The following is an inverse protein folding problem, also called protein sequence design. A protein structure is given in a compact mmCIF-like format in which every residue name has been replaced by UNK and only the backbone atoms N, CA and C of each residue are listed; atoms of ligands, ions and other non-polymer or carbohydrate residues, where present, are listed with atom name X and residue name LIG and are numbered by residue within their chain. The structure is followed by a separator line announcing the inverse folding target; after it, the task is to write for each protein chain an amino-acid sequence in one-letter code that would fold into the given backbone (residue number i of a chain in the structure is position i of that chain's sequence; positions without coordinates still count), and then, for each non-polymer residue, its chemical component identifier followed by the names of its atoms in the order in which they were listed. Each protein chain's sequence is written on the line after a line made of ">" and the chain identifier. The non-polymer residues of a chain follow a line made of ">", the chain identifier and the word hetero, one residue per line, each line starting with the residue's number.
data_IF_018817682599
#
_entry.id   IF_018817682599
#
_cell.length_a   1.000
_cell.length_b   1.000
_cell.length_c   1.000
_cell.angle_alpha   90.00
_cell.angle_beta   90.00
_cell.angle_gamma   90.00
#
_symmetry.space_group_name_H-M   'P 1'
#
loop_
_entity.id
_entity.type
_entity.pdbx_description
1 polymer ?
#
# COMPACT_ATOMS: atom_id res chain seq x y z
N UNK A 1 19.81 -2.75 -28.18
CA UNK A 1 19.10 -1.38 -28.31
C UNK A 1 17.43 -1.59 -28.33
N UNK A 2 16.40 -2.17 -27.14
CA UNK A 2 15.39 -2.46 -26.85
C UNK A 2 14.90 -0.88 -26.36
N UNK A 3 14.40 0.33 -27.48
CA UNK A 3 13.60 1.35 -26.42
C UNK A 3 12.21 0.29 -26.39
N UNK A 4 12.42 0.62 -24.82
CA UNK A 4 11.35 0.50 -23.96
C UNK A 4 10.18 1.10 -24.21
N UNK A 5 9.33 0.98 -25.11
CA UNK A 5 8.25 2.05 -25.25
C UNK A 5 6.94 2.22 -23.65
N UNK A 6 7.67 2.87 -23.06
CA UNK A 6 6.69 3.31 -21.48
C UNK A 6 5.77 3.77 -22.55
N UNK A 7 4.11 3.01 -21.72
CA UNK A 7 2.91 4.15 -21.75
C UNK A 7 2.96 5.09 -21.15
N UNK A 8 2.60 5.98 -21.88
CA UNK A 8 2.59 7.22 -21.32
C UNK A 8 2.03 7.73 -20.31
N UNK A 9 1.18 6.76 -19.36
CA UNK A 9 1.07 6.84 -17.72
C UNK A 9 2.21 6.76 -17.31
N UNK A 10 3.26 6.08 -17.85
CA UNK A 10 4.41 6.22 -16.98
C UNK A 10 5.20 6.99 -16.65
N UNK A 11 5.14 7.77 -17.99
CA UNK A 11 5.89 9.29 -18.00
C UNK A 11 5.56 9.97 -17.30
N UNK A 12 3.91 10.38 -16.75
CA UNK A 12 3.29 11.18 -16.02
C UNK A 12 3.86 10.52 -14.38
N UNK A 13 3.59 8.81 -14.02
CA UNK A 13 3.76 8.62 -13.12
C UNK A 13 5.57 9.37 -12.54
N UNK A 14 6.35 9.02 -13.09
CA UNK A 14 8.02 9.13 -13.03
C UNK A 14 8.49 10.94 -12.54
N UNK A 15 7.26 11.64 -13.55
CA UNK A 15 7.28 13.15 -13.07
C UNK A 15 6.78 13.16 -12.13
N UNK A 16 5.38 12.82 -11.28
CA UNK A 16 4.59 12.54 -10.33
C UNK A 16 5.46 12.22 -9.16
N UNK A 17 6.21 10.81 -9.00
CA UNK A 17 7.60 10.56 -8.14
C UNK A 17 8.44 11.52 -7.76
N UNK A 18 8.96 12.10 -9.23
CA UNK A 18 10.31 12.70 -8.87
C UNK A 18 9.87 14.13 -8.60
N UNK A 19 8.93 14.88 -8.29
CA UNK A 19 8.53 16.11 -8.33
C UNK A 19 7.77 15.78 -5.92
N UNK A 20 7.87 14.46 -5.43
CA UNK A 20 8.09 14.30 -4.43
C UNK A 20 9.00 15.00 -3.71
N UNK A 21 8.82 15.76 -2.49
CA UNK A 21 9.88 16.61 -1.97
C UNK A 21 11.31 15.95 -0.65
N UNK A 22 10.21 14.44 -0.52
CA UNK A 22 11.27 13.28 0.04
C UNK A 22 12.24 12.31 -0.65
N UNK A 23 11.77 12.07 -1.32
CA UNK A 23 12.79 11.24 -3.15
C UNK A 23 13.64 11.72 -3.08
N UNK A 24 14.87 11.36 -2.89
CA UNK A 24 16.25 11.62 -3.23
C UNK A 24 16.67 11.14 -4.53
N UNK A 25 16.12 9.88 -5.01
CA UNK A 25 16.20 9.13 -6.31
C UNK A 25 15.54 8.01 -6.33
N UNK A 26 14.97 7.88 -7.24
CA UNK A 26 14.19 6.35 -7.58
C UNK A 26 14.97 5.95 -9.27
N UNK A 27 14.43 4.77 -9.04
CA UNK A 27 14.29 4.41 -10.33
C UNK A 27 12.77 3.12 -10.68
N UNK A 28 12.14 3.22 -12.11
CA UNK A 28 10.91 2.46 -12.00
C UNK A 28 11.44 0.58 -12.98
N UNK A 29 11.15 0.12 -12.28
CA UNK A 29 11.16 -1.58 -13.57
C UNK A 29 9.88 -1.46 -13.65
N UNK A 30 9.89 -1.83 -15.17
CA UNK A 30 8.72 -2.65 -15.55
C UNK A 30 8.17 -3.55 -15.22
N UNK A 31 6.97 -4.28 -14.56
CA UNK A 31 6.64 -5.56 -14.21
C UNK A 31 7.00 -5.98 -15.23
N UNK A 32 6.80 -7.71 -15.45
CA UNK A 32 6.73 -8.65 -16.28
C UNK A 32 5.31 -8.18 -16.98
N UNK A 33 5.31 -9.23 -18.30
CA UNK A 33 4.03 -8.50 -19.04
C UNK A 33 2.46 -8.69 -18.26
N UNK A 34 1.71 -7.80 -17.76
CA UNK A 34 0.46 -7.21 -17.33
C UNK A 34 0.62 -7.32 -15.45
N UNK A 35 2.17 -7.29 -14.68
CA UNK A 35 2.20 -6.69 -14.03
C UNK A 35 2.71 -5.13 -13.66
N UNK A 36 1.95 -4.71 -12.26
CA UNK A 36 2.28 -3.96 -12.03
C UNK A 36 3.79 -3.18 -12.05
N UNK A 37 4.26 -2.01 -12.38
CA UNK A 37 5.54 -1.61 -12.44
C UNK A 37 6.13 -1.36 -10.99
N UNK A 38 7.08 -1.23 -10.79
CA UNK A 38 7.64 -1.08 -9.03
C UNK A 38 8.68 0.08 -9.29
N UNK A 39 8.69 0.77 -7.98
CA UNK A 39 9.14 2.17 -8.01
C UNK A 39 10.25 1.53 -6.82
N UNK A 40 11.81 1.62 -7.34
CA UNK A 40 12.35 1.09 -5.90
C UNK A 40 13.31 3.22 -6.07
N UNK A 41 12.98 3.63 -4.70
CA UNK A 41 13.35 4.55 -4.56
C UNK A 41 14.04 4.51 -2.88
N UNK A 42 14.80 6.14 -2.85
CA UNK A 42 15.65 6.18 -1.73
C UNK A 42 15.13 7.59 -1.38
N UNK A 43 14.41 7.67 0.21
CA UNK A 43 14.07 8.68 0.77
C UNK A 43 14.83 9.63 1.53
N UNK A 44 14.59 11.18 2.30
CA UNK A 44 14.99 11.27 3.39
C UNK A 44 14.36 11.51 4.51
N UNK A 45 13.60 10.47 4.69
CA UNK A 45 11.78 10.61 5.46
C UNK A 45 11.75 9.32 5.25
N UNK A 46 10.43 9.33 6.41
CA UNK A 46 9.36 7.79 6.51
C UNK A 46 8.63 7.94 5.54
N UNK A 47 8.48 8.11 4.24
CA UNK A 47 8.13 8.27 2.86
C UNK A 47 7.82 6.38 2.68
N UNK A 48 6.86 6.07 2.92
CA UNK A 48 6.34 4.63 2.11
C UNK A 48 5.60 4.77 1.22
N UNK A 49 5.27 3.32 0.83
CA UNK A 49 4.44 3.10 -0.55
C UNK A 49 3.18 3.56 -0.62
N UNK A 50 2.17 3.69 0.22
CA UNK A 50 0.88 4.11 0.09
C UNK A 50 0.67 6.06 0.16
N UNK A 51 2.12 6.41 0.94
CA UNK A 51 2.16 7.96 0.52
C UNK A 51 2.43 8.46 -0.21
N UNK A 52 3.52 7.62 -1.52
CA UNK A 52 3.93 8.20 -2.58
C UNK A 52 2.25 7.33 -3.45
N UNK A 53 1.78 6.88 -3.33
CA UNK A 53 0.43 6.00 -4.08
C UNK A 53 -0.55 7.68 -3.97
N UNK A 54 -0.56 7.91 -2.93
CA UNK A 54 -1.30 9.39 -2.53
C UNK A 54 -1.00 10.26 -3.20
N UNK A 55 0.27 10.74 -3.21
CA UNK A 55 0.81 11.96 -3.82
C UNK A 55 0.57 11.88 -5.22
N UNK A 56 0.79 10.65 -5.62
CA UNK A 56 0.46 10.44 -7.11
C UNK A 56 -0.53 10.42 -7.49
N UNK A 57 -1.64 9.88 -6.96
CA UNK A 57 -2.94 10.32 -6.90
C UNK A 57 -3.42 11.38 -6.95
N UNK A 58 -3.35 12.53 -6.04
CA UNK A 58 -3.70 13.62 -6.13
C UNK A 58 -2.96 14.67 -6.91
N UNK A 59 -1.98 14.16 -7.72
CA UNK A 59 -1.52 15.03 -9.01
C UNK A 59 -1.94 14.48 -10.05
N UNK A 60 -3.47 13.35 -10.06
CA UNK A 60 -4.41 12.87 -11.17
C UNK A 60 -3.45 11.23 -11.87
N UNK A 61 -2.77 11.11 -11.33
CA UNK A 61 -1.73 10.29 -12.07
C UNK A 61 -1.82 8.39 -11.95
N UNK A 62 -1.30 7.59 -12.54
CA UNK A 62 -1.86 6.36 -12.03
C UNK A 62 -1.05 5.93 -10.63
N UNK A 63 -1.92 5.10 -9.49
CA UNK A 63 -1.38 4.94 -8.60
C UNK A 63 -1.13 2.96 -8.02
N UNK A 64 -1.27 2.53 -9.69
CA UNK A 64 -1.20 1.31 -9.20
C UNK A 64 0.11 0.71 -9.69
N UNK A 65 1.11 0.95 -8.52
CA UNK A 65 2.65 0.64 -9.05
C UNK A 65 2.70 -0.11 -7.45
N UNK A 66 3.84 -1.20 -7.43
CA UNK A 66 4.51 -1.42 -6.29
C UNK A 66 5.58 -0.46 -5.65
N UNK A 67 6.12 -0.79 -4.68
CA UNK A 67 7.09 0.27 -4.07
C UNK A 67 8.37 -0.42 -3.45
N UNK A 68 9.32 -0.24 -3.24
CA UNK A 68 10.36 -0.49 -2.58
C UNK A 68 11.11 0.77 -2.67
N UNK A 69 11.30 0.63 -0.44
CA UNK A 69 12.44 1.74 0.20
C UNK A 69 13.77 1.03 0.06
N UNK A 70 14.84 2.11 -0.39
CA UNK A 70 16.09 1.20 0.29
C UNK A 70 16.69 2.55 0.37
N UNK A 71 17.58 2.29 1.66
CA UNK A 71 18.63 3.00 2.60
C UNK A 71 19.50 3.13 2.26
N UNK A 72 20.50 4.27 1.88
CA UNK A 72 21.90 3.96 1.74
C UNK A 72 22.46 3.69 0.40
N UNK A 73 21.93 3.81 -0.33
CA UNK A 73 21.91 3.28 -2.13
C UNK A 73 21.97 4.52 -2.82
N UNK A 74 23.02 4.89 -4.03
CA UNK A 74 22.74 5.23 -5.14
C UNK A 74 22.16 4.69 -6.45
N UNK A 75 21.09 5.29 -6.44
CA UNK A 75 19.92 4.25 -7.28
C UNK A 75 20.86 4.60 -8.86
N UNK A 76 21.08 5.75 -9.10
CA UNK A 76 21.85 6.40 -10.74
C UNK A 76 22.95 5.77 -10.80
N UNK A 77 23.87 4.81 -9.84
CA UNK A 77 25.11 4.29 -10.61
C UNK A 77 24.96 2.92 -10.23
N UNK A 78 23.54 1.97 -10.38
CA UNK A 78 22.99 0.60 -10.13
C UNK A 78 22.81 0.38 -11.70
N UNK A 79 23.82 -0.78 -12.49
CA UNK A 79 23.51 -1.16 -13.22
C UNK A 79 22.37 -1.85 -13.37
N UNK A 80 21.50 -2.42 -14.90
CA UNK A 80 19.99 -3.51 -14.27
C UNK A 80 19.99 -4.48 -13.29
N UNK A 81 21.47 -5.18 -13.92
CA UNK A 81 21.74 -6.56 -12.98
C UNK A 81 22.20 -6.40 -11.53
N UNK A 82 22.45 -4.96 -10.84
CA UNK A 82 22.56 -4.73 -9.51
C UNK A 82 21.25 -4.51 -8.70
N UNK A 83 20.32 -3.53 -9.74
CA UNK A 83 18.77 -3.31 -9.33
C UNK A 83 18.27 -4.45 -9.08
N UNK A 84 18.22 -5.33 -9.93
CA UNK A 84 17.46 -6.76 -9.96
C UNK A 84 17.59 -7.37 -8.57
N UNK A 85 19.18 -7.77 -8.11
CA UNK A 85 19.81 -8.25 -7.16
C UNK A 85 19.57 -7.31 -5.87
N UNK A 86 19.32 -6.38 -5.96
CA UNK A 86 18.43 -5.48 -4.88
C UNK A 86 17.48 -5.68 -4.44
N UNK A 87 16.60 -5.78 -5.06
CA UNK A 87 15.05 -5.59 -5.59
C UNK A 87 15.02 -7.26 -4.90
N UNK A 88 15.31 -8.24 -4.77
CA UNK A 88 15.84 -9.64 -4.85
C UNK A 88 15.77 -9.94 -3.17
N UNK A 89 17.05 -9.33 -3.11
CA UNK A 89 17.16 -9.17 -2.05
C UNK A 89 16.83 -8.14 -0.51
N UNK A 90 15.81 -7.92 -0.91
CA UNK A 90 15.52 -7.00 -0.03
C UNK A 90 14.39 -7.46 1.12
N UNK A 91 14.59 -6.88 2.81
CA UNK A 91 13.60 -7.39 3.22
C UNK A 91 12.13 -7.13 2.98
N UNK A 92 11.10 -7.97 3.41
CA UNK A 92 9.66 -8.07 3.06
C UNK A 92 9.07 -6.70 3.63
N UNK A 93 9.86 -5.97 5.44
CA UNK A 93 9.27 -4.36 5.36
C UNK A 93 9.27 -3.58 4.66
N UNK A 94 10.57 -3.62 3.73
CA UNK A 94 11.11 -2.36 3.02
C UNK A 94 9.83 -2.32 1.25
N UNK A 95 9.13 -3.55 1.34
CA UNK A 95 8.37 -3.59 -0.18
C UNK A 95 6.71 -3.56 0.67
N UNK A 96 6.44 -2.37 -0.09
CA UNK A 96 5.04 -2.12 0.07
C UNK A 96 4.31 -2.44 -1.63
N UNK A 97 3.12 -3.29 -1.77
CA UNK A 97 2.54 -3.92 -2.57
C UNK A 97 1.25 -3.22 -2.65
N UNK A 98 0.68 -2.72 -3.97
CA UNK A 98 -0.40 -2.12 -3.78
C UNK A 98 -1.27 -3.36 -4.62
N UNK A 99 -2.56 -3.28 -3.49
CA UNK A 99 -3.45 -4.78 -4.02
C UNK A 99 -4.96 -3.97 -4.24
N UNK A 100 -5.55 -4.12 -5.20
CA UNK A 100 -6.97 -3.71 -5.49
C UNK A 100 -7.84 -4.82 -4.48
N UNK A 101 -8.75 -4.01 -3.87
CA UNK A 101 -10.01 -4.80 -3.24
C UNK A 101 -10.60 -5.94 -4.18
N UNK A 102 -11.20 -7.56 -3.97
CA UNK A 102 -11.84 -8.35 -4.25
C UNK A 102 -12.58 -8.17 -3.52
N UNK A 103 -13.83 -8.57 -4.71
CA UNK A 103 -15.44 -8.63 -3.93
C UNK A 103 -15.73 -7.54 -3.19
N UNK A 104 -17.17 -7.49 -2.65
CA UNK A 104 -17.93 -6.62 -2.11
C UNK A 104 -17.02 -6.20 -1.15
N UNK A 105 -16.93 -7.01 0.07
CA UNK A 105 -16.83 -6.85 1.25
C UNK A 105 -15.27 -5.87 2.23
N UNK A 106 -14.04 -6.20 1.01
CA UNK A 106 -13.14 -5.74 0.87
C UNK A 106 -12.77 -4.13 0.38
N UNK A 107 -14.27 -4.28 -0.89
CA UNK A 107 -14.57 -2.53 -1.27
C UNK A 107 -15.23 -1.69 -0.20
N UNK A 108 -16.30 -2.45 0.29
CA UNK A 108 -16.70 -1.31 1.22
C UNK A 108 -15.56 -1.44 2.05
N UNK A 109 -14.16 -2.10 2.68
CA UNK A 109 -13.79 -1.95 3.91
C UNK A 109 -12.73 -0.86 3.68
N UNK A 110 -12.55 -1.08 2.00
CA UNK A 110 -11.68 0.26 1.45
C UNK A 110 -12.38 1.80 1.66
N UNK A 111 -13.52 1.71 1.20
CA UNK A 111 -14.12 2.66 1.24
C UNK A 111 -14.81 3.45 2.49
N UNK A 112 -14.88 2.58 3.41
CA UNK A 112 -14.50 3.28 4.80
C UNK A 112 -13.57 3.85 5.37
N UNK A 113 -12.61 2.99 5.16
CA UNK A 113 -10.87 3.42 5.74
C UNK A 113 -10.47 4.94 4.91
N UNK A 114 -11.10 4.75 3.86
CA UNK A 114 -10.71 5.98 3.02
C UNK A 114 -11.51 7.49 3.49
N UNK A 115 -12.49 6.80 4.18
CA UNK A 115 -13.49 8.06 4.42
C UNK A 115 -13.00 8.41 5.92
N UNK A 116 -12.27 7.68 6.82
CA UNK A 116 -12.18 7.97 8.17
C UNK A 116 -10.97 8.55 7.87
N UNK A 117 -9.88 7.81 7.53
CA UNK A 117 -8.84 8.12 7.64
C UNK A 117 -7.58 9.14 6.87
N UNK A 118 -9.05 9.91 5.80
CA UNK A 118 -8.94 11.08 4.79
C UNK A 118 -7.68 10.71 3.97
N UNK A 119 -7.96 9.66 3.20
CA UNK A 119 -6.76 8.72 3.04
C UNK A 119 -6.93 7.67 1.58
N UNK A 120 -6.25 8.31 0.29
CA UNK A 120 -6.92 7.78 -1.14
C UNK A 120 -5.31 7.78 -1.75
N UNK A 121 -5.20 6.45 -2.68
CA UNK A 121 -5.99 5.31 -2.98
C UNK A 121 -5.24 4.43 -1.55
N UNK A 122 -6.00 3.66 -0.97
CA UNK A 122 -5.67 2.51 0.10
C UNK A 122 -5.78 1.01 -0.89
N UNK A 123 -4.72 0.67 -0.34
CA UNK A 123 -4.72 -0.91 -0.85
C UNK A 123 -5.16 -1.94 -0.03
N UNK A 124 -5.97 -3.11 0.12
CA UNK A 124 -6.65 -4.33 0.66
C UNK A 124 -5.01 -4.80 1.80
N UNK A 125 -3.89 -4.34 1.31
CA UNK A 125 -2.49 -4.94 2.10
C UNK A 125 -1.97 -3.72 3.08
N UNK A 126 -2.66 -2.59 2.68
CA UNK A 126 -1.89 -1.61 3.43
C UNK A 126 -2.16 -1.14 5.22
N UNK A 127 -0.70 -0.82 5.42
CA UNK A 127 -0.78 -1.25 6.78
C UNK A 127 -1.47 0.10 7.58
N UNK A 128 -2.19 -0.11 8.65
CA UNK A 128 -3.40 0.80 9.12
C UNK A 128 -2.60 1.98 9.83
N UNK A 129 -1.32 1.94 9.97
CA UNK A 129 -0.87 2.50 10.61
C UNK A 129 0.41 3.44 10.19
N UNK A 130 1.09 3.14 9.27
CA UNK A 130 1.24 3.64 7.83
C UNK A 130 0.36 5.02 7.27
N UNK A 131 -0.97 4.27 7.04
CA UNK A 131 -2.03 5.39 6.68
C UNK A 131 -2.71 6.30 7.59
N UNK A 132 -1.58 6.40 8.65
CA UNK A 132 -2.01 7.38 9.94
C UNK A 132 -3.42 6.88 10.97
N UNK A 133 -3.86 5.65 10.92
CA UNK A 133 -4.55 5.15 11.73
C UNK A 133 -4.14 5.36 13.27
N UNK A 134 -5.22 5.84 13.94
CA UNK A 134 -4.90 5.73 15.65
C UNK A 134 -6.27 5.26 16.31
N UNK A 135 -6.10 5.12 17.48
CA UNK A 135 -7.31 4.44 18.76
C UNK A 135 -8.33 5.48 18.30
N UNK A 136 -8.62 6.40 17.93
CA UNK A 136 -9.58 6.98 17.65
C UNK A 136 -10.61 6.19 16.27
N UNK A 137 -10.06 6.24 15.21
CA UNK A 137 -9.96 5.68 13.76
C UNK A 137 -10.63 4.22 14.04
N UNK A 138 -9.47 3.50 14.80
CA UNK A 138 -10.02 1.73 14.59
C UNK A 138 -11.34 2.08 15.87
N UNK A 139 -11.75 2.84 17.15
CA UNK A 139 -12.87 2.28 17.78
C UNK A 139 -14.23 2.71 16.84
N UNK A 140 -13.53 3.73 15.66
CA UNK A 140 -14.82 4.23 14.50
C UNK A 140 -14.85 3.11 14.38
N UNK A 141 -13.82 2.07 13.46
CA UNK A 141 -14.01 0.85 12.66
C UNK A 141 -14.61 -0.30 13.20
N UNK A 142 -14.39 -0.23 14.41
CA UNK A 142 -15.05 -1.46 15.37
C UNK A 142 -16.67 -0.90 15.39
N UNK A 143 -16.79 0.32 15.61
CA UNK A 143 -18.41 0.70 15.50
C UNK A 143 -18.95 0.31 14.49
N UNK A 144 -18.78 0.94 12.68
CA UNK A 144 -19.46 0.49 11.69
C UNK A 144 -19.05 -0.42 11.53
N UNK A 145 -17.83 -1.50 11.41
CA UNK A 145 -18.10 -3.22 11.48
C UNK A 145 -19.28 -4.05 12.41
N UNK A 146 -19.40 -3.43 13.57
CA UNK A 146 -20.41 -3.76 14.18
C UNK A 146 -22.16 -3.63 13.44
N UNK A 147 -21.97 -2.17 13.20
CA UNK A 147 -23.24 -1.79 12.58
C UNK A 147 -23.49 -2.42 11.17
N UNK A 148 -22.96 -2.70 10.27
CA UNK A 148 -22.80 -3.15 8.84
C UNK A 148 -22.96 -4.47 8.94
N UNK A 149 -22.11 -5.70 9.80
CA UNK A 149 -21.50 -6.66 9.67
C UNK A 149 -22.36 -7.81 10.72
N UNK A 150 -23.12 -6.65 11.63
CA UNK A 150 -22.87 -7.73 12.70
C UNK A 150 -21.93 -8.36 13.74
N UNK A 151 -20.54 -7.67 13.47
CA UNK A 151 -19.62 -8.60 14.12
C UNK A 151 -18.77 -7.72 15.02
N UNK A 152 -19.02 -8.34 16.41
CA UNK A 152 -18.24 -7.70 17.49
C UNK A 152 -17.05 -7.83 17.30
N UNK A 153 -15.74 -7.08 16.99
CA UNK A 153 -14.75 -7.06 17.00
C UNK A 153 -14.14 -5.72 18.37
N UNK A 154 -13.17 -5.77 18.56
CA UNK A 154 -12.49 -4.77 19.70
C UNK A 154 -11.48 -4.20 18.83
N UNK A 155 -10.75 -3.20 19.74
CA UNK A 155 -9.88 -2.32 19.66
C UNK A 155 -8.75 -3.32 18.99
N UNK A 156 -7.94 -4.39 19.70
CA UNK A 156 -7.03 -4.85 19.35
C UNK A 156 -7.15 -5.75 18.16
N UNK A 157 -8.48 -6.32 18.07
CA UNK A 157 -8.47 -7.00 16.42
C UNK A 157 -8.57 -6.58 15.51
N UNK A 158 -9.16 -4.75 15.16
CA UNK A 158 -8.28 -3.77 14.21
C UNK A 158 -6.92 -3.72 14.10
N UNK A 159 -6.69 -3.62 15.14
CA UNK A 159 -4.92 -3.25 15.27
C UNK A 159 -4.09 -4.26 15.06
N UNK A 160 -4.39 -5.07 15.38
CA UNK A 160 -3.82 -7.00 14.78
C UNK A 160 -4.20 -7.22 14.03
N UNK A 161 -5.18 -6.70 13.23
CA UNK A 161 -5.36 -7.29 11.60
C UNK A 161 -4.51 -6.29 10.91
N UNK A 162 -3.95 -5.42 11.09
CA UNK A 162 -3.53 -4.10 10.29
C UNK A 162 -3.62 -4.03 9.32
N UNK A 163 -4.78 -4.63 8.22
CA UNK A 163 -4.71 -4.12 7.03
C UNK A 163 -6.33 -4.86 6.70
N UNK A 164 -6.85 -4.69 5.46
CA UNK A 164 -8.57 -4.59 4.77
C UNK A 164 -8.42 -5.97 5.18
N UNK A 165 -7.98 -6.66 4.14
CA UNK A 165 -7.72 -8.42 3.81
C UNK A 165 -8.02 -9.12 5.27
N UNK A 166 -7.02 -8.57 6.24
CA UNK A 166 -7.33 -9.39 7.64
C UNK A 166 -8.70 -9.17 8.20
N UNK A 167 -8.71 -8.14 8.20
CA UNK A 167 -10.02 -7.20 8.91
C UNK A 167 -11.30 -8.03 7.98
N UNK A 168 -10.81 -8.11 6.56
CA UNK A 168 -12.45 -8.73 5.90
C UNK A 168 -12.40 -10.93 6.53
N UNK A 169 -11.31 -11.21 6.95
CA UNK A 169 -10.91 -12.45 7.66
C UNK A 169 -11.71 -12.75 9.05
N UNK A 170 -11.80 -11.80 9.44
CA UNK A 170 -11.92 -11.63 11.10
C UNK A 170 -13.65 -11.52 10.79
N UNK A 171 -14.18 -10.14 10.14
CA UNK A 171 -15.66 -10.24 10.20
C UNK A 171 -16.63 -11.86 9.17
N UNK A 172 -15.69 -12.21 8.48
CA UNK A 172 -16.02 -13.30 7.62
C UNK A 172 -16.01 -14.44 8.49
N UNK A 173 -15.06 -15.01 9.06
CA UNK A 173 -14.69 -16.34 10.15
C UNK A 173 -15.98 -16.04 11.08
N UNK A 174 -16.26 -16.98 10.84
CA UNK A 174 -17.28 -17.78 11.75
C UNK A 174 -17.30 -17.84 13.21
N UNK A 175 -17.79 -17.13 14.15
CA UNK A 175 -17.39 -16.52 15.60
C UNK A 175 -17.33 -18.40 16.12
N UNK A 176 -15.72 -18.66 16.23
CA UNK A 176 -15.24 -19.72 17.05
C UNK A 176 -15.99 -19.83 18.72
N UNK A 177 -16.43 -21.02 18.55
CA UNK A 177 -17.64 -21.21 19.04
C UNK A 177 -17.68 -20.27 20.94
N UNK A 178 -17.57 -19.67 21.16
CA UNK A 178 -17.14 -19.68 22.95
C UNK A 178 -18.37 -20.40 23.38
N UNK A 179 -18.00 -22.14 23.62
CA UNK A 179 -18.75 -22.79 24.17
C UNK A 179 -18.10 -23.67 25.05
N UNK A 180 -17.29 -22.78 26.07
CA UNK A 180 -16.63 -24.15 26.70
C UNK A 180 -16.45 -23.27 28.27
N UNK A 181 -17.28 -23.91 28.85
CA UNK A 181 -17.49 -23.49 30.49
C UNK A 181 -17.81 -22.20 31.08
#
# INVERSE_FOLDING_TARGET
>A
MELWCQPPEMDDLLRAVGDHAEITGFRAMSGASGSRPLIVMTTTGFLGGPELRRHCHEQGTVADFDTLTVDDVVLDLLSPDELSKLVTNSSEGAFSRFVTPEGDLETQLVTMWESLLDFTPIGVLDDFVELGGESMSALEIVVQVSQRWGRDLNLVDVVDAACIRNLARLITASPANADET
#
